data_IF_439292557776
#
_entry.id   IF_439292557776
#
_cell.length_a   1.000
_cell.length_b   1.000
_cell.length_c   1.000
_cell.angle_alpha   90.00
_cell.angle_beta   90.00
_cell.angle_gamma   90.00
#
_symmetry.space_group_name_H-M   'P 1'
#
loop_
_entity.id
_entity.type
_entity.pdbx_description
1 polymer ?
#
# COMPACT_ATOMS: atom_id res chain seq x y z
N UNK A 1 18.10 -1.16 8.42
CA UNK A 1 17.90 -2.47 9.65
C UNK A 1 16.73 -2.24 10.53
N UNK A 2 15.42 -2.73 10.25
CA UNK A 2 14.58 -2.63 11.22
C UNK A 2 14.54 -3.71 12.42
N UNK A 3 14.23 -2.72 13.52
CA UNK A 3 14.33 -3.07 14.58
C UNK A 3 13.86 -4.49 14.57
N UNK A 4 14.42 -5.07 15.32
CA UNK A 4 14.12 -6.67 15.87
C UNK A 4 13.33 -7.21 16.82
N UNK A 5 12.13 -6.83 16.22
CA UNK A 5 11.38 -6.91 17.57
C UNK A 5 9.24 -6.57 16.88
N UNK A 6 8.92 -7.43 16.43
CA UNK A 6 7.61 -6.73 15.92
C UNK A 6 6.53 -6.08 17.17
N UNK A 7 6.69 -4.63 17.14
CA UNK A 7 5.56 -3.45 17.60
C UNK A 7 4.40 -3.94 17.99
N UNK A 8 3.61 -5.08 16.60
CA UNK A 8 2.48 -5.20 16.98
C UNK A 8 1.76 -6.66 17.85
N UNK A 9 3.23 -6.99 19.50
CA UNK A 9 3.09 -8.33 20.10
C UNK A 9 3.02 -7.57 21.33
N UNK A 10 3.91 -7.00 21.82
CA UNK A 10 4.13 -6.57 23.21
C UNK A 10 3.90 -5.49 24.01
N UNK A 11 3.11 -4.26 23.50
CA UNK A 11 2.38 -3.15 24.62
C UNK A 11 0.69 -2.94 23.98
N UNK A 12 0.04 -2.93 24.86
CA UNK A 12 -1.14 -2.30 24.07
C UNK A 12 -0.83 -0.56 24.18
N UNK A 13 0.54 -0.21 24.74
CA UNK A 13 0.49 1.27 23.91
C UNK A 13 1.73 1.20 23.63
N UNK A 14 2.06 2.23 22.33
CA UNK A 14 3.46 1.88 22.12
C UNK A 14 3.72 3.55 20.78
N UNK A 15 4.42 4.15 20.67
CA UNK A 15 5.01 4.62 19.98
C UNK A 15 6.14 4.31 18.51
N UNK A 16 6.29 4.56 17.39
CA UNK A 16 7.01 3.76 16.10
C UNK A 16 7.25 5.44 15.50
N UNK A 17 8.74 5.25 15.48
CA UNK A 17 9.25 6.56 14.23
C UNK A 17 9.69 5.44 13.06
N UNK A 18 9.18 5.67 12.14
CA UNK A 18 9.89 5.38 10.47
C UNK A 18 10.83 6.86 9.85
N UNK A 19 11.22 6.37 9.03
CA UNK A 19 11.53 7.59 8.04
C UNK A 19 10.61 8.23 7.45
N UNK A 20 9.59 7.38 7.50
CA UNK A 20 8.08 8.33 6.67
C UNK A 20 7.29 9.19 7.61
N UNK A 21 6.72 8.19 8.88
CA UNK A 21 5.98 8.21 9.57
C UNK A 21 5.91 8.24 11.31
N UNK A 22 5.02 8.96 12.03
CA UNK A 22 5.41 8.34 13.37
C UNK A 22 3.71 7.71 13.83
N UNK A 23 3.61 6.07 14.54
CA UNK A 23 2.55 5.67 14.41
C UNK A 23 2.43 4.97 16.17
N UNK A 24 1.06 5.51 16.56
CA UNK A 24 1.07 5.43 18.06
C UNK A 24 -0.45 4.27 17.51
N UNK A 25 -0.23 3.48 18.53
CA UNK A 25 -0.65 2.21 19.28
C UNK A 25 -1.27 2.57 20.39
N UNK A 26 -2.87 2.29 20.61
CA UNK A 26 -2.98 1.90 22.03
C UNK A 26 -3.91 0.56 22.20
N UNK A 27 -4.52 0.50 23.05
CA UNK A 27 -5.79 -0.98 23.23
C UNK A 27 -6.72 -0.84 22.02
N UNK A 28 -7.06 -0.10 21.53
CA UNK A 28 -8.39 0.13 20.52
C UNK A 28 -7.96 0.90 19.49
N UNK A 29 -6.92 2.48 19.19
CA UNK A 29 -6.92 2.74 18.22
C UNK A 29 -5.35 2.40 17.53
N UNK A 30 -5.60 2.73 16.60
CA UNK A 30 -3.86 2.83 15.77
C UNK A 30 -4.14 4.22 14.89
N UNK A 31 -3.07 5.26 15.28
CA UNK A 31 -2.83 6.21 14.38
C UNK A 31 -1.42 6.07 13.73
N UNK A 32 -1.74 6.55 12.45
CA UNK A 32 -0.19 7.33 11.60
C UNK A 32 -1.14 8.28 12.18
N UNK A 33 0.51 9.79 11.80
CA UNK A 33 0.86 10.56 11.82
C UNK A 33 1.86 11.10 10.77
N UNK A 34 1.82 12.09 9.90
CA UNK A 34 3.03 12.81 9.15
C UNK A 34 4.14 13.13 10.54
N UNK A 35 5.26 13.22 9.83
CA UNK A 35 6.22 13.41 10.60
C UNK A 35 6.41 15.17 10.34
N UNK A 36 6.69 15.71 11.82
CA UNK A 36 7.39 17.10 11.80
C UNK A 36 8.74 17.34 11.13
N UNK A 37 9.00 18.48 11.26
CA UNK A 37 9.73 18.94 10.82
C UNK A 37 11.21 18.44 11.61
N UNK A 38 11.30 18.45 12.80
CA UNK A 38 12.49 18.25 13.53
C UNK A 38 12.03 16.95 13.66
N UNK A 39 11.60 15.69 13.09
CA UNK A 39 11.63 14.27 13.08
C UNK A 39 12.26 13.94 11.81
N UNK A 40 12.36 15.13 10.38
CA UNK A 40 12.30 14.95 9.67
C UNK A 40 13.82 13.36 9.42
N UNK A 41 14.12 12.79 8.75
CA UNK A 41 15.35 11.75 9.16
C UNK A 41 16.31 12.09 7.89
N UNK A 42 17.99 12.27 7.88
CA UNK A 42 19.21 12.63 7.38
C UNK A 42 19.89 11.47 6.90
N UNK A 43 19.98 12.18 5.86
CA UNK A 43 20.69 11.34 4.74
C UNK A 43 22.01 10.88 5.37
N UNK A 44 22.29 9.40 5.66
CA UNK A 44 23.82 9.16 5.94
C UNK A 44 24.91 9.75 5.49
N UNK A 45 24.76 9.66 4.15
CA UNK A 45 26.07 9.82 2.92
C UNK A 45 26.20 11.38 2.64
N UNK A 46 24.65 11.71 2.68
CA UNK A 46 25.07 13.08 2.27
C UNK A 46 25.07 14.49 3.55
N UNK A 47 24.50 13.74 4.87
CA UNK A 47 23.86 14.77 5.83
C UNK A 47 22.80 15.95 5.52
N UNK A 48 21.95 15.54 4.20
CA UNK A 48 20.93 16.31 3.89
C UNK A 48 19.46 15.87 4.38
N UNK A 49 18.26 16.48 4.94
CA UNK A 49 17.30 15.97 5.38
C UNK A 49 16.28 15.78 4.46
N UNK A 50 16.28 14.77 4.26
CA UNK A 50 15.16 14.01 3.50
C UNK A 50 13.32 14.00 4.09
N UNK A 51 12.61 15.44 3.52
CA UNK A 51 11.19 15.28 3.49
C UNK A 51 10.72 13.96 3.06
N UNK A 52 9.37 13.16 3.61
CA UNK A 52 8.76 12.42 3.50
C UNK A 52 8.22 12.61 2.22
N UNK A 53 7.77 12.22 0.73
CA UNK A 53 7.29 12.61 -0.14
C UNK A 53 5.58 12.24 -0.40
N UNK A 54 4.84 13.56 -0.27
CA UNK A 54 3.43 13.20 -0.30
C UNK A 54 3.07 12.78 0.41
N UNK A 55 3.42 13.56 1.85
CA UNK A 55 3.49 12.43 3.30
C UNK A 55 1.28 12.55 3.81
N UNK A 56 0.93 14.24 3.61
CA UNK A 56 0.13 14.31 3.64
C UNK A 56 -1.43 13.70 2.81
N UNK A 57 -0.74 13.92 1.00
CA UNK A 57 -1.49 13.59 0.32
C UNK A 57 -1.73 11.92 0.24
N UNK A 58 -0.84 11.05 0.76
CA UNK A 58 -0.75 9.64 0.72
C UNK A 58 -2.15 9.28 2.41
N UNK A 59 -1.76 9.91 3.30
CA UNK A 59 -2.91 9.75 4.67
C UNK A 59 -4.35 10.29 4.51
N UNK A 60 -4.33 11.28 3.32
CA UNK A 60 -5.77 11.59 2.58
C UNK A 60 -5.95 10.32 1.79
N UNK A 61 -4.86 9.61 1.17
CA UNK A 61 -5.38 8.80 0.11
C UNK A 61 -5.84 7.45 0.64
N UNK A 62 -4.98 7.35 1.80
CA UNK A 62 -5.12 5.78 3.14
C UNK A 62 -6.66 5.91 3.55
N UNK A 63 -7.05 7.45 3.71
CA UNK A 63 -8.81 7.75 4.59
C UNK A 63 -9.93 7.33 3.70
N UNK A 64 -9.23 7.80 2.12
CA UNK A 64 -10.35 7.50 1.47
C UNK A 64 -10.55 6.48 0.87
N UNK A 65 -9.60 5.32 1.21
CA UNK A 65 -8.96 4.25 0.08
C UNK A 65 -10.22 3.39 1.19
N UNK A 66 -9.57 3.30 2.60
CA UNK A 66 -10.84 2.31 3.90
C UNK A 66 -11.85 2.89 3.82
N UNK A 67 -12.28 4.04 3.40
CA UNK A 67 -13.56 4.69 4.12
C UNK A 67 -14.84 3.80 2.32
N UNK A 68 -13.77 4.08 1.05
CA UNK A 68 -14.25 3.34 -0.29
C UNK A 68 -14.14 1.74 -0.02
N UNK A 69 -13.10 1.14 0.17
CA UNK A 69 -13.11 -0.19 0.39
C UNK A 69 -14.31 -0.73 0.94
N UNK A 70 -14.47 -0.25 2.25
CA UNK A 70 -15.19 -0.38 3.18
C UNK A 70 -16.91 -0.15 2.43
N UNK A 71 -17.19 0.53 1.92
CA UNK A 71 -18.46 0.90 1.47
C UNK A 71 -18.73 -0.27 -0.13
N UNK A 72 -17.79 -0.26 -0.77
CA UNK A 72 -17.81 -1.64 -1.95
C UNK A 72 -17.58 -2.71 -2.36
N UNK A 73 -17.31 -3.61 -0.55
CA UNK A 73 -16.88 -4.41 -0.97
C UNK A 73 -16.56 -5.42 0.81
N UNK A 74 -16.32 -6.43 0.77
CA UNK A 74 -16.43 -7.11 1.86
C UNK A 74 -14.96 -7.49 2.55
N UNK A 75 -13.95 -7.02 1.87
CA UNK A 75 -12.23 -6.66 2.50
C UNK A 75 -12.59 -6.27 3.55
N UNK A 76 -11.64 -7.29 4.51
CA UNK A 76 -11.42 -6.65 5.91
C UNK A 76 -10.48 -5.65 5.83
N UNK A 77 -10.75 -4.13 6.36
CA UNK A 77 -9.45 -3.40 6.38
C UNK A 77 -9.89 -2.19 7.88
N UNK A 78 -9.13 -1.96 8.36
CA UNK A 78 -9.09 -0.81 9.67
C UNK A 78 -10.10 -0.37 9.44
N UNK A 79 -11.23 0.04 10.13
CA UNK A 79 -12.60 0.61 10.32
C UNK A 79 -11.62 2.05 10.90
N UNK A 80 -12.11 2.67 9.51
CA UNK A 80 -11.96 4.26 9.68
C UNK A 80 -12.51 5.15 11.06
N UNK A 81 -11.89 6.02 11.24
CA UNK A 81 -11.99 6.53 12.52
C UNK A 81 -12.57 8.11 12.39
N UNK A 82 -11.33 8.71 11.93
CA UNK A 82 -11.06 9.98 11.74
C UNK A 82 -9.69 10.61 11.43
N UNK A 83 -10.00 11.66 10.31
CA UNK A 83 -8.60 12.32 9.86
C UNK A 83 -8.81 13.80 9.98
N UNK A 84 -7.50 14.10 10.68
CA UNK A 84 -7.65 15.68 11.36
C UNK A 84 -6.13 16.05 10.97
N UNK A 85 -6.00 17.71 11.01
CA UNK A 85 -4.99 18.13 11.60
C UNK A 85 -5.13 19.04 13.20
N UNK A 86 -3.61 18.21 13.51
CA UNK A 86 -3.57 18.82 15.00
C UNK A 86 -1.84 19.81 14.99
N UNK A 87 -1.59 21.12 15.27
CA UNK A 87 -0.84 21.44 15.17
C UNK A 87 -0.05 21.43 13.37
N UNK A 88 -0.86 21.82 12.60
CA UNK A 88 -0.23 20.88 11.20
C UNK A 88 0.29 19.92 10.65
N UNK A 89 -0.02 19.28 11.95
CA UNK A 89 0.32 17.74 11.61
C UNK A 89 -1.04 16.89 11.34
N UNK A 90 -1.00 16.21 10.05
CA UNK A 90 -2.07 15.26 9.54
C UNK A 90 -2.09 14.22 10.29
N UNK A 91 -3.01 13.24 11.28
CA UNK A 91 -3.23 12.06 11.88
C UNK A 91 -4.30 11.67 11.20
N UNK A 92 -4.09 10.21 11.05
CA UNK A 92 -5.41 9.11 10.36
C UNK A 92 -5.53 8.17 11.75
N UNK A 93 -6.78 8.04 11.85
CA UNK A 93 -6.89 7.49 13.11
C UNK A 93 -7.68 5.98 12.22
N UNK A 94 -7.64 5.13 13.07
CA UNK A 94 -8.22 3.77 12.17
C UNK A 94 -9.03 2.99 13.40
N UNK A 95 -9.75 2.28 13.78
CA UNK A 95 -9.66 0.47 14.97
C UNK A 95 -8.41 0.18 14.65
N UNK A 96 -7.63 -0.32 15.76
CA UNK A 96 -6.87 -1.06 15.46
C UNK A 96 -7.13 -2.88 15.24
N UNK A 97 -6.70 -3.22 14.24
CA UNK A 97 -6.59 -4.51 14.11
C UNK A 97 -6.01 -5.30 14.87
N UNK A 98 -6.59 -6.66 15.17
CA UNK A 98 -5.74 -7.76 15.91
C UNK A 98 -5.68 -8.93 15.06
N UNK A 99 -4.55 -9.47 15.23
CA UNK A 99 -3.87 -10.72 14.38
C UNK A 99 -2.27 -10.49 14.85
N UNK A 100 -2.18 -11.33 13.30
CA UNK A 100 -0.45 -11.40 13.45
C UNK A 100 0.31 -11.02 11.87
N UNK A 101 0.91 -9.98 11.44
CA UNK A 101 1.28 -9.72 9.88
C UNK A 101 1.71 -11.06 9.36
N UNK A 102 1.51 -11.67 8.35
CA UNK A 102 1.90 -12.87 8.02
C UNK A 102 3.75 -12.93 7.84
N UNK A 103 3.90 -11.85 7.72
CA UNK A 103 5.79 -11.97 7.83
C UNK A 103 6.44 -12.41 9.05
N UNK A 104 5.62 -11.90 10.03
CA UNK A 104 5.96 -12.14 11.56
C UNK A 104 4.93 -13.72 12.20
N UNK A 105 4.45 -14.62 11.11
CA UNK A 105 4.62 -16.07 11.38
C UNK A 105 5.53 -16.47 11.28
N UNK A 106 5.77 -17.74 12.36
CA UNK A 106 6.61 -18.62 12.61
C UNK A 106 6.78 -19.18 11.23
N UNK A 107 8.38 -19.31 11.67
CA UNK A 107 9.07 -20.11 9.81
C UNK A 107 8.36 -21.60 10.09
N UNK A 108 8.06 -22.64 10.48
CA UNK A 108 7.05 -23.81 10.60
C UNK A 108 5.96 -23.64 9.92
N UNK A 109 5.16 -22.29 9.90
CA UNK A 109 4.10 -22.13 9.71
C UNK A 109 3.50 -21.42 8.74
N UNK A 110 4.67 -20.56 8.31
CA UNK A 110 5.02 -19.64 7.38
C UNK A 110 4.72 -20.43 5.84
N UNK A 111 4.80 -21.27 5.08
CA UNK A 111 4.11 -21.57 4.28
C UNK A 111 3.14 -22.12 3.77
N UNK A 112 2.61 -22.82 4.90
CA UNK A 112 0.69 -23.22 5.02
C UNK A 112 0.11 -21.30 5.24
N UNK A 113 0.43 -20.83 5.77
CA UNK A 113 -0.08 -19.21 6.10
C UNK A 113 0.03 -18.73 4.72
N UNK A 114 0.83 -18.37 3.97
CA UNK A 114 1.18 -18.12 2.69
C UNK A 114 0.29 -18.67 1.98
N UNK A 115 -0.25 -19.82 1.73
CA UNK A 115 -0.93 -20.38 0.95
C UNK A 115 -2.37 -20.73 1.15
N UNK A 116 -3.06 -20.69 2.56
CA UNK A 116 -4.00 -19.96 2.68
C UNK A 116 -4.52 -18.60 2.53
N UNK A 117 -3.64 -17.82 2.58
CA UNK A 117 -3.52 -16.25 2.58
C UNK A 117 -3.90 -16.51 0.41
N UNK A 118 -3.37 -16.74 0.00
CA UNK A 118 -2.78 -16.44 -1.02
C UNK A 118 -4.23 -17.24 -1.46
N UNK A 119 -5.08 -18.20 -1.20
CA UNK A 119 -6.44 -18.69 -1.47
C UNK A 119 -7.40 -17.75 -1.48
N UNK A 120 -7.69 -16.93 -0.14
CA UNK A 120 -8.38 -16.08 0.29
C UNK A 120 -8.14 -14.83 -0.90
N UNK A 121 -7.06 -14.33 -1.07
CA UNK A 121 -6.64 -13.74 -2.30
C UNK A 121 -6.89 -13.65 -3.48
N UNK A 122 -7.29 -14.72 -4.32
CA UNK A 122 -7.54 -15.05 -5.49
C UNK A 122 -9.12 -15.26 -5.39
N UNK A 123 -9.36 -16.13 -4.24
CA UNK A 123 -11.19 -16.18 -4.41
C UNK A 123 -11.96 -15.09 -3.89
N UNK A 124 -11.52 -14.04 -3.08
CA UNK A 124 -12.16 -12.63 -2.35
C UNK A 124 -11.64 -11.50 -2.73
N UNK A 125 -10.11 -11.37 -2.11
CA UNK A 125 -9.80 -10.22 -2.61
C UNK A 125 -9.53 -9.64 -4.07
N UNK A 126 -9.29 -10.04 -4.90
CA UNK A 126 -8.55 -9.74 -6.45
C UNK A 126 -9.57 -9.43 -7.10
N UNK A 127 -10.73 -10.53 -7.00
CA UNK A 127 -12.15 -10.35 -7.90
C UNK A 127 -12.87 -9.34 -6.83
N UNK A 128 -12.94 -8.68 -5.95
CA UNK A 128 -13.61 -7.32 -5.48
C UNK A 128 -13.41 -6.46 -5.61
N UNK A 129 -11.84 -6.12 -6.00
CA UNK A 129 -10.87 -5.15 -6.01
C UNK A 129 -10.93 -4.71 -7.87
N UNK A 130 -10.89 -6.26 -8.80
CA UNK A 130 -11.12 -6.09 -9.96
C UNK A 130 -12.33 -5.50 -10.88
N UNK A 131 -13.91 -5.53 -9.99
CA UNK A 131 -14.81 -5.54 -9.94
C UNK A 131 -15.07 -3.88 -10.32
N UNK A 132 -13.98 -3.09 -9.02
CA UNK A 132 -14.07 -1.78 -8.75
C UNK A 132 -13.58 -1.47 -9.86
N UNK A 133 -14.39 -0.74 -11.01
CA UNK A 133 -13.47 -0.55 -12.11
C UNK A 133 -13.78 1.69 -12.48
N UNK A 134 -12.71 2.40 -13.08
CA UNK A 134 -12.75 3.36 -13.31
C UNK A 134 -12.26 4.22 -14.67
N UNK A 135 -12.60 5.13 -14.95
CA UNK A 135 -11.70 5.87 -16.53
C UNK A 135 -10.27 6.48 -16.37
N UNK A 136 -10.44 6.78 -14.58
CA UNK A 136 -9.32 8.00 -14.32
C UNK A 136 -8.83 7.69 -13.45
N UNK A 137 -7.21 7.69 -13.93
CA UNK A 137 -6.24 6.67 -12.89
C UNK A 137 -5.92 7.93 -11.63
N UNK A 138 -5.16 7.14 -10.59
CA UNK A 138 -4.88 7.50 -9.44
C UNK A 138 -6.18 7.41 -8.30
N UNK A 139 -6.31 7.69 -7.65
CA UNK A 139 -6.90 7.66 -5.90
C UNK A 139 -8.35 7.90 -6.19
N UNK A 140 -9.21 7.58 -5.73
CA UNK A 140 -10.80 7.70 -4.97
C UNK A 140 -10.99 8.97 -5.12
N UNK A 141 -10.13 9.61 -4.46
CA UNK A 141 -10.38 11.41 -3.83
C UNK A 141 -9.39 11.75 -5.18
N UNK A 142 -10.68 12.24 -6.07
CA UNK A 142 -10.45 13.31 -7.35
C UNK A 142 -9.13 14.72 -6.86
N UNK A 143 -9.70 15.39 -6.06
CA UNK A 143 -8.73 16.47 -5.16
C UNK A 143 -7.57 15.93 -5.53
N UNK A 144 -7.47 15.00 -4.84
CA UNK A 144 -5.57 15.00 -4.39
C UNK A 144 -4.69 14.53 -5.87
N UNK A 145 -3.61 14.97 -5.85
CA UNK A 145 -2.95 15.10 -7.06
C UNK A 145 -2.42 13.30 -7.36
N UNK A 146 -1.68 12.99 -8.36
CA UNK A 146 -2.01 11.19 -8.93
C UNK A 146 -0.38 10.94 -7.92
N UNK A 147 -1.04 10.21 -7.04
CA UNK A 147 -0.08 9.32 -6.14
C UNK A 147 -0.02 7.83 -6.44
N UNK A 148 1.73 7.76 -6.77
CA UNK A 148 1.90 6.47 -7.91
C UNK A 148 2.56 5.45 -6.79
N UNK A 149 2.10 4.08 -7.27
CA UNK A 149 3.06 3.05 -6.09
C UNK A 149 4.60 3.21 -5.53
N UNK A 150 4.55 3.29 -4.30
CA UNK A 150 6.06 3.41 -3.59
C UNK A 150 7.32 3.20 -4.60
N UNK A 151 7.37 2.20 -4.96
CA UNK A 151 8.45 1.76 -6.25
C UNK A 151 8.73 3.12 -7.01
N UNK A 152 7.35 3.46 -7.37
CA UNK A 152 7.76 4.67 -9.02
C UNK A 152 8.04 5.70 -7.95
N UNK A 153 7.24 6.06 -6.76
CA UNK A 153 7.10 7.44 -5.93
C UNK A 153 8.71 7.51 -6.07
N UNK A 154 9.51 6.52 -5.12
CA UNK A 154 11.02 6.86 -4.73
C UNK A 154 12.09 6.75 -6.04
N UNK A 155 11.63 6.24 -7.27
CA UNK A 155 12.27 5.97 -8.26
C UNK A 155 12.42 7.16 -8.97
N UNK A 156 11.05 7.74 -9.47
CA UNK A 156 10.93 9.38 -10.25
C UNK A 156 11.06 9.61 -9.52
N UNK A 157 11.81 11.18 -9.30
CA UNK A 157 11.41 12.16 -8.01
C UNK A 157 10.77 13.19 -8.42
N UNK A 158 10.10 13.50 -9.78
CA UNK A 158 9.07 14.67 -10.28
C UNK A 158 8.09 14.93 -9.36
N UNK A 159 8.07 16.29 -9.51
CA UNK A 159 7.42 17.10 -8.18
C UNK A 159 5.29 16.66 -8.39
N UNK A 160 5.27 16.34 -9.80
CA UNK A 160 4.10 15.64 -10.15
C UNK A 160 3.81 15.12 -11.37
N UNK A 161 2.76 14.55 -11.34
CA UNK A 161 2.05 13.53 -12.93
C UNK A 161 1.02 14.13 -13.11
N UNK A 162 1.04 13.86 -14.48
CA UNK A 162 -0.39 14.12 -15.47
C UNK A 162 -1.01 13.04 -15.25
N UNK A 163 -2.70 13.23 -14.65
CA UNK A 163 -3.74 12.56 -14.17
C UNK A 163 -4.00 12.27 -15.82
N UNK A 164 -4.17 10.78 -15.64
CA UNK A 164 -4.64 9.90 -17.10
C UNK A 164 -6.07 9.78 -17.39
N UNK A 165 -7.08 9.57 -18.42
CA UNK A 165 -7.93 9.36 -18.47
C UNK A 165 -7.74 8.06 -19.86
N UNK A 166 -8.32 7.04 -19.24
CA UNK A 166 -8.79 5.84 -20.37
C UNK A 166 -10.06 6.00 -21.05
N UNK A 167 -10.07 5.96 -22.12
CA UNK A 167 -10.84 5.69 -23.08
C UNK A 167 -12.11 4.35 -23.13
N UNK A 168 -11.65 3.73 -22.14
CA UNK A 168 -12.30 2.72 -21.26
C UNK A 168 -12.55 2.32 -20.36
N UNK A 169 -13.35 1.78 -19.28
CA UNK A 169 -13.31 1.77 -17.86
C UNK A 169 -12.21 0.51 -17.49
N UNK A 170 -10.87 0.57 -17.72
CA UNK A 170 -10.05 -0.35 -17.81
C UNK A 170 -9.24 -0.37 -16.37
N UNK A 171 -9.19 0.62 -15.45
CA UNK A 171 -8.30 0.73 -14.34
C UNK A 171 -9.38 -0.01 -13.35
N UNK A 172 -8.24 -1.03 -12.69
CA UNK A 172 -9.35 -1.41 -11.69
C UNK A 172 -8.35 -0.65 -10.57
N UNK A 173 -9.33 -1.37 -9.39
CA UNK A 173 -8.72 -0.55 -7.78
C UNK A 173 -7.50 -1.36 -7.54
N UNK A 174 -6.34 -0.90 -6.92
CA UNK A 174 -4.86 -1.64 -6.64
C UNK A 174 -4.96 -1.04 -5.24
N UNK A 175 -4.37 -1.95 -4.56
CA UNK A 175 -3.29 -1.77 -3.44
C UNK A 175 -1.96 -1.11 -3.41
N UNK A 176 -1.52 -1.62 -4.25
CA UNK A 176 -0.06 -0.85 -4.90
C UNK A 176 0.89 -0.91 -4.23
N UNK A 177 0.64 -2.01 -2.66
CA UNK A 177 1.40 -2.28 -1.70
C UNK A 177 1.28 -3.74 -1.09
N UNK A 178 0.89 -4.64 -1.80
CA UNK A 178 0.03 -5.65 -0.90
C UNK A 178 0.88 -6.66 -0.40
N UNK A 179 2.13 -6.52 0.12
CA UNK A 179 3.19 -7.12 0.66
C UNK A 179 2.63 -8.22 1.94
N UNK A 180 3.56 -9.38 2.21
CA UNK A 180 3.21 -10.29 3.58
C UNK A 180 2.92 -8.97 5.14
N UNK A 181 4.00 -8.27 5.22
CA UNK A 181 3.48 -6.94 6.40
C UNK A 181 2.25 -6.11 6.26
N UNK A 182 1.78 -6.46 5.18
CA UNK A 182 0.17 -5.48 4.72
C UNK A 182 -0.42 -6.21 5.53
N UNK A 183 -0.67 -7.78 5.61
CA UNK A 183 -1.96 -8.68 5.55
C UNK A 183 -1.83 -9.10 6.88
N UNK A 184 -2.65 -8.69 7.71
CA UNK A 184 -3.02 -9.54 9.26
C UNK A 184 -3.77 -10.75 9.16
N UNK A 185 -3.37 -11.81 9.79
CA UNK A 185 -4.07 -13.13 10.18
C UNK A 185 -4.15 -13.52 11.38
N UNK A 186 -4.81 -14.37 11.66
CA UNK A 186 -5.24 -14.96 12.85
C UNK A 186 -4.18 -16.11 13.08
N UNK A 187 -3.31 -16.37 14.12
CA UNK A 187 -2.03 -16.88 13.98
C UNK A 187 -2.21 -18.38 14.35
N UNK A 188 -3.11 -18.44 14.51
CA UNK A 188 -4.19 -20.07 14.84
C UNK A 188 -4.86 -20.69 13.34
N UNK A 189 -5.59 -20.03 13.09
CA UNK A 189 -6.24 -20.50 11.21
C UNK A 189 -5.67 -19.93 10.13
N UNK A 190 -5.09 -18.79 10.12
CA UNK A 190 -4.65 -18.12 8.80
C UNK A 190 -5.76 -17.20 8.55
N UNK A 191 -6.88 -17.26 8.95
CA UNK A 191 -8.18 -16.60 8.44
C UNK A 191 -7.50 -14.98 8.42
N UNK A 192 -7.37 -14.27 6.79
CA UNK A 192 -7.08 -12.90 6.96
C UNK A 192 -8.17 -11.97 8.11
N UNK A 193 -7.36 -11.03 8.47
CA UNK A 193 -8.29 -10.64 10.00
C UNK A 193 -8.34 -8.87 9.19
N UNK A 194 -7.25 -8.48 8.61
CA UNK A 194 -7.54 -7.37 7.77
C UNK A 194 -6.23 -7.28 6.75
N UNK A 195 -6.06 -6.08 5.94
CA UNK A 195 -5.53 -5.51 5.23
C UNK A 195 -4.98 -4.35 4.86
N UNK A 196 -3.91 -3.72 5.22
CA UNK A 196 -3.62 -2.16 6.12
C UNK A 196 -3.08 -1.30 5.17
N UNK A 197 -2.43 -0.30 5.00
CA UNK A 197 -1.53 0.53 4.06
C UNK A 197 -1.80 0.92 3.21
N UNK A 198 -3.17 1.10 3.18
CA UNK A 198 -4.13 1.56 1.54
C UNK A 198 -3.41 2.76 1.27
N UNK A 199 -2.36 3.59 1.44
CA UNK A 199 -1.75 5.03 1.35
C UNK A 199 -1.55 5.22 -0.06
N UNK A 200 -1.31 4.23 -0.88
CA UNK A 200 -0.87 4.17 -2.25
C UNK A 200 -2.06 3.28 -2.99
N UNK A 201 -3.10 3.38 -2.58
CA UNK A 201 -4.24 2.71 -3.39
C UNK A 201 -4.72 3.73 -4.58
N UNK A 202 -5.78 2.74 -5.52
CA UNK A 202 -5.98 3.63 -6.34
C UNK A 202 -6.05 3.18 -7.68
N UNK A 203 -6.77 3.70 -9.17
CA UNK A 203 -7.61 3.31 -9.72
C UNK A 203 -5.75 3.08 -11.17
N UNK A 204 -5.50 1.84 -11.16
CA UNK A 204 -4.35 1.47 -12.17
C UNK A 204 -4.86 0.48 -12.89
N UNK A 205 -3.68 0.27 -13.74
CA UNK A 205 -3.98 -0.93 -14.64
C UNK A 205 -3.93 -2.07 -13.88
N UNK A 206 -4.69 -3.12 -14.02
CA UNK A 206 -4.63 -4.52 -13.04
C UNK A 206 -3.41 -5.15 -12.93
N UNK A 207 -2.52 -5.22 -14.05
CA UNK A 207 -0.71 -5.20 -13.89
C UNK A 207 0.10 -4.63 -12.97
N UNK A 208 -0.77 -3.79 -12.21
CA UNK A 208 0.12 -2.66 -11.38
C UNK A 208 -0.20 -3.66 -9.84
N UNK A 209 -0.98 -4.40 -9.58
CA UNK A 209 -1.06 -5.19 -8.68
C UNK A 209 -0.84 -6.47 -8.61
N UNK A 210 0.64 -6.18 -7.87
CA UNK A 210 1.29 -7.38 -7.71
C UNK A 210 1.58 -8.28 -7.02
N UNK A 211 1.56 -9.38 -6.82
CA UNK A 211 1.49 -10.72 -5.36
C UNK A 211 2.55 -10.73 -4.85
N UNK A 212 2.76 -9.91 -4.06
CA UNK A 212 3.79 -9.11 -3.52
C UNK A 212 4.06 -10.40 -1.53
N UNK A 213 2.68 -10.83 -1.38
CA UNK A 213 2.39 -11.63 -0.31
C UNK A 213 3.02 -12.97 -0.68
N UNK A 214 2.78 -13.37 -1.99
CA UNK A 214 3.18 -15.13 -2.33
C UNK A 214 4.83 -15.37 -2.16
N UNK A 215 5.79 -14.38 -2.54
CA UNK A 215 6.88 -14.23 -1.88
C UNK A 215 7.42 -13.73 -0.86
N UNK A 216 8.33 -14.17 -0.04
CA UNK A 216 8.88 -13.21 1.19
C UNK A 216 9.55 -12.26 0.18
N UNK A 217 10.17 -10.49 0.72
CA UNK A 217 10.54 -9.73 -0.14
C UNK A 217 12.14 -10.28 -0.50
N UNK A 218 12.36 -10.70 -1.64
CA UNK A 218 13.93 -10.97 -2.23
C UNK A 218 13.87 -9.92 -3.48
N UNK A 219 14.63 -9.00 -2.58
CA UNK A 219 15.64 -7.65 -4.18
C UNK A 219 16.07 -8.32 -4.92
N UNK A 220 15.03 -8.67 -6.15
CA UNK A 220 15.24 -9.49 -7.69
C UNK A 220 15.62 -7.92 -8.32
N UNK A 221 16.58 -7.76 -9.12
CA UNK A 221 16.54 -6.37 -10.31
C UNK A 221 15.71 -6.80 -11.32
N UNK A 222 14.85 -7.72 -11.87
CA UNK A 222 13.56 -7.69 -12.33
C UNK A 222 12.74 -6.53 -12.73
N UNK A 223 12.31 -6.04 -10.76
CA UNK A 223 11.64 -5.62 -10.45
C UNK A 223 12.02 -3.76 -10.72
N UNK A 224 13.28 -3.37 -11.10
CA UNK A 224 13.45 -2.19 -11.67
C UNK A 224 12.83 -1.93 -13.05
N UNK A 225 13.55 -2.96 -13.72
CA UNK A 225 13.54 -2.50 -15.28
C UNK A 225 11.14 -2.70 -15.46
N UNK A 226 10.82 -3.04 -14.65
CA UNK A 226 9.54 -3.21 -14.55
C UNK A 226 8.87 -1.79 -14.48
N UNK A 227 9.31 -1.29 -13.03
CA UNK A 227 9.21 -0.29 -12.59
C UNK A 227 9.70 1.29 -13.66
N UNK A 228 10.98 1.13 -14.17
CA UNK A 228 11.06 1.69 -15.56
C UNK A 228 10.22 2.17 -16.68
N UNK A 229 9.52 0.64 -16.89
CA UNK A 229 8.54 0.91 -18.08
C UNK A 229 7.32 1.21 -17.76
N UNK A 230 7.14 1.09 -16.34
CA UNK A 230 5.82 1.75 -15.85
C UNK A 230 6.05 3.23 -15.81
N UNK A 231 6.82 4.17 -15.50
CA UNK A 231 7.36 5.22 -15.58
C UNK A 231 7.43 5.65 -17.16
N UNK A 232 7.83 5.27 -17.98
CA UNK A 232 8.00 5.55 -19.62
C UNK A 232 6.32 5.43 -20.04
N UNK A 233 5.54 4.24 -19.86
CA UNK A 233 3.84 4.76 -20.41
C UNK A 233 3.45 5.35 -19.24
N UNK A 234 3.32 5.98 -17.95
CA UNK A 234 2.90 6.96 -17.18
C UNK A 234 3.29 8.35 -17.97
N UNK A 235 4.11 8.43 -18.73
CA UNK A 235 4.68 9.61 -19.45
C UNK A 235 4.35 9.78 -20.67
N UNK A 236 3.81 8.93 -20.85
CA UNK A 236 3.48 8.56 -22.70
C UNK A 236 1.98 8.04 -22.68
N UNK A 237 1.15 7.79 -21.73
CA UNK A 237 -0.08 7.44 -22.10
C UNK A 237 -1.02 7.80 -23.02
N UNK A 238 -1.91 7.90 -23.64
CA UNK A 238 -2.56 8.53 -24.71
C UNK A 238 -3.84 7.78 -25.11
N UNK A 239 -4.23 7.46 -23.71
CA UNK A 239 -5.85 6.66 -23.65
C UNK A 239 -5.76 5.37 -24.11
N UNK A 240 -5.36 4.81 -24.47
CA UNK A 240 -5.02 3.51 -24.83
C UNK A 240 -4.49 2.52 -23.59
N UNK A 241 -5.10 1.51 -23.31
CA UNK A 241 -4.43 0.43 -22.15
C UNK A 241 -3.96 -0.90 -23.50
N UNK A 242 -2.86 -0.39 -23.31
CA UNK A 242 -2.06 -1.62 -24.59
C UNK A 242 -0.58 -1.46 -23.84
N UNK A 243 -0.11 -2.36 -23.28
CA UNK A 243 1.61 -2.44 -22.57
C UNK A 243 1.92 -3.31 -24.05
N UNK A 244 2.50 -2.23 -24.69
CA UNK A 244 3.00 -3.06 -26.49
C UNK A 244 4.37 -3.32 -25.45
N UNK A 245 4.79 -3.49 -24.53
CA UNK A 245 6.03 -3.83 -23.98
C UNK A 245 5.94 -6.07 -23.76
N UNK A 246 6.10 -6.23 -24.96
CA UNK A 246 5.59 -7.90 -25.38
C UNK A 246 6.68 -8.73 -23.84
N UNK A 247 5.85 -9.45 -22.97
CA UNK A 247 5.88 -10.67 -23.03
C UNK A 247 4.44 -11.44 -22.60
N UNK A 248 3.39 -12.18 -23.77
CA UNK A 248 2.57 -12.33 -23.34
C UNK A 248 3.11 -14.32 -22.43
N UNK A 249 3.61 -14.20 -21.59
CA UNK A 249 4.19 -15.93 -20.94
C UNK A 249 4.65 -15.92 -20.18
N UNK A 250 4.34 -15.24 -18.87
CA UNK A 250 4.36 -15.59 -17.14
C UNK A 250 3.29 -16.45 -16.94
N UNK A 251 2.03 -16.26 -17.43
CA UNK A 251 0.78 -16.94 -17.14
C UNK A 251 0.76 -18.67 -18.22
N UNK A 252 1.31 -19.74 -17.76
CA UNK A 252 0.98 -20.66 -17.75
C UNK A 252 2.10 -21.67 -17.10
N UNK A 253 0.92 -22.68 -15.79
CA UNK A 253 1.99 -22.94 -15.04
C UNK A 253 2.34 -22.91 -13.63
#
# INVERSE_FOLDING_TARGET
MFPTGSPWRRDPFWHLHSSERHYILTENIFTKRELQRNEFPTNIKTGLVVTPRWSRERLQNEAAALQYITSETSIPVPQFIDLFDHNGVLHLQTKRVRGTPLDEIDKASAPTAVKCVNAYMESTVLPQLRKLRHNTLGSVNRHLPLLLPSKITYRDKRSSWVRHKSHTQDFVFCHNDLGQHNIFVDPKTFVVTAIIDWEFAGFFPPEFENKMWWHAWDQTTKDDERTDQWIRWLSTFDGRIGFDGGDRRLHAD
#
